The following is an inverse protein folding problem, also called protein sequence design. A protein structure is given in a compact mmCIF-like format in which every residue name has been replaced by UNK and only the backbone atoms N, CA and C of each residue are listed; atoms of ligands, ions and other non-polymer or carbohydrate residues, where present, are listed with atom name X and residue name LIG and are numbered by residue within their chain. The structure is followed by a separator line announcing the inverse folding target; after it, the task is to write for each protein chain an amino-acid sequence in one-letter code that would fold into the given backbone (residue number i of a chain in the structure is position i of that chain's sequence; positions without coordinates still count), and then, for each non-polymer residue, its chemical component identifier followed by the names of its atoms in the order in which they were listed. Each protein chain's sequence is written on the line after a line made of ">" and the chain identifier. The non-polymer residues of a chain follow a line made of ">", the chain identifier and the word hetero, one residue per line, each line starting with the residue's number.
data_IF_436492759915
#
_entry.id   IF_436492759915
#
_cell.length_a   1.000
_cell.length_b   1.000
_cell.length_c   1.000
_cell.angle_alpha   90.00
_cell.angle_beta   90.00
_cell.angle_gamma   90.00
#
_symmetry.space_group_name_H-M   'P 1'
#
loop_
_entity.id
_entity.type
_entity.pdbx_description
1 polymer ?
#
# COMPACT_ATOMS: atom_id res chain seq x y z
N UNK A 1 -0.40 -28.94 4.26
CA UNK A 1 -0.76 -27.97 4.61
C UNK A 1 -1.14 -26.34 3.27
N UNK A 2 0.13 -26.55 2.28
CA UNK A 2 0.23 -25.76 1.19
C UNK A 2 -1.19 -25.74 0.23
N UNK A 3 -2.01 -26.29 0.23
CA UNK A 3 -2.79 -26.88 -0.72
C UNK A 3 -4.12 -25.41 -0.05
N UNK A 4 -4.32 -25.42 1.32
CA UNK A 4 -5.05 -24.66 1.69
C UNK A 4 -4.55 -23.01 1.65
N UNK A 5 -3.32 -22.76 2.00
CA UNK A 5 -2.90 -21.64 1.83
C UNK A 5 -2.83 -21.06 -0.01
N UNK A 6 -2.31 -21.98 -0.80
CA UNK A 6 -2.98 -21.24 -2.40
C UNK A 6 -4.58 -21.03 -2.66
N UNK A 7 -4.77 -21.53 -1.88
CA UNK A 7 -6.57 -21.64 -2.21
C UNK A 7 -7.24 -20.45 -1.76
N UNK A 8 -6.75 -19.88 0.06
CA UNK A 8 -7.06 -18.63 0.30
C UNK A 8 -6.60 -18.01 -0.42
N UNK A 9 -4.96 -17.67 -1.16
CA UNK A 9 -4.48 -16.35 -1.45
C UNK A 9 -5.49 -16.10 -2.96
N UNK A 10 -5.81 -17.31 -3.44
CA UNK A 10 -6.55 -17.27 -4.64
C UNK A 10 -8.08 -16.42 -4.71
N UNK A 11 -8.59 -16.94 -3.37
CA UNK A 11 -9.97 -16.48 -2.73
C UNK A 11 -10.02 -14.62 -2.69
N UNK A 12 -8.57 -14.14 -1.82
CA UNK A 12 -8.09 -12.71 -1.46
C UNK A 12 -8.63 -12.30 -3.14
N UNK A 13 -7.37 -12.83 -4.09
CA UNK A 13 -6.53 -11.84 -5.43
C UNK A 13 -8.12 -12.26 -6.13
N UNK A 14 -9.00 -12.55 -5.74
CA UNK A 14 -10.58 -13.23 -6.58
C UNK A 14 -11.51 -11.68 -5.64
N UNK A 15 -11.78 -11.58 -4.63
CA UNK A 15 -12.15 -10.45 -4.25
C UNK A 15 -11.57 -9.29 -4.28
N UNK A 16 -10.19 -8.89 -4.04
CA UNK A 16 -9.66 -7.68 -4.83
C UNK A 16 -10.16 -7.21 -6.02
N UNK A 17 -10.23 -8.14 -6.90
CA UNK A 17 -10.30 -8.05 -8.62
C UNK A 17 -12.40 -7.62 -8.77
N UNK A 18 -12.96 -8.19 -7.83
CA UNK A 18 -14.25 -8.09 -8.02
C UNK A 18 -14.36 -6.69 -7.28
N UNK A 19 -13.86 -6.17 -6.02
CA UNK A 19 -14.05 -4.75 -5.38
C UNK A 19 -13.57 -4.04 -6.51
N UNK A 20 -12.19 -3.83 -7.01
CA UNK A 20 -11.95 -3.06 -8.35
C UNK A 20 -12.79 -2.69 -9.27
N UNK A 21 -13.32 -4.06 -9.94
CA UNK A 21 -14.24 -3.71 -10.93
C UNK A 21 -15.34 -2.80 -10.34
N UNK A 22 -16.28 -3.40 -9.51
CA UNK A 22 -16.96 -2.60 -8.70
C UNK A 22 -16.94 -1.02 -8.78
N UNK A 23 -15.23 -0.94 -7.78
CA UNK A 23 -15.42 0.64 -7.89
C UNK A 23 -15.44 0.92 -8.93
N UNK A 24 -14.41 0.62 -10.00
CA UNK A 24 -14.04 1.65 -11.22
C UNK A 24 -15.52 1.83 -12.38
N UNK A 25 -16.12 1.09 -11.94
CA UNK A 25 -17.67 1.14 -12.77
C UNK A 25 -18.67 2.18 -12.38
N UNK A 26 -18.10 2.46 -11.05
CA UNK A 26 -18.83 3.81 -10.24
C UNK A 26 -17.86 4.68 -10.43
N UNK A 27 -16.73 4.85 -10.82
CA UNK A 27 -15.64 6.27 -11.05
C UNK A 27 -15.23 6.00 -9.89
N UNK A 28 -14.97 5.14 -9.22
CA UNK A 28 -14.19 5.02 -7.87
C UNK A 28 -13.04 4.44 -8.07
N UNK A 29 -11.89 4.97 -7.12
CA UNK A 29 -10.47 4.61 -7.04
C UNK A 29 -10.59 2.70 -6.80
N UNK A 30 -9.60 1.86 -7.23
CA UNK A 30 -9.26 0.67 -6.91
C UNK A 30 -8.83 0.50 -5.20
N UNK A 31 -8.92 -0.56 -4.67
CA UNK A 31 -8.12 -0.79 -3.59
C UNK A 31 -6.70 -0.64 -3.37
N UNK A 32 -6.66 -0.38 -2.40
CA UNK A 32 -4.90 0.22 -1.66
C UNK A 32 -4.46 -1.39 -1.59
N UNK A 33 -4.30 -2.60 -1.70
CA UNK A 33 -4.07 -3.92 -2.16
C UNK A 33 -3.23 -3.47 -3.74
N UNK A 34 -4.29 -3.43 -4.53
CA UNK A 34 -4.42 -3.24 -5.83
C UNK A 34 -3.28 -1.82 -6.39
N UNK A 35 -3.36 -0.78 -5.97
CA UNK A 35 -3.01 0.15 -6.04
C UNK A 35 -1.26 0.54 -5.69
N UNK A 36 -1.14 -0.57 -4.48
CA UNK A 36 0.43 -0.94 -3.87
C UNK A 36 0.98 -1.61 -4.15
N UNK A 37 0.37 -2.59 -5.36
CA UNK A 37 1.16 -3.27 -6.60
C UNK A 37 1.99 -2.72 -7.56
N UNK A 38 0.58 -1.68 -7.92
CA UNK A 38 1.47 -0.62 -9.07
C UNK A 38 2.21 0.30 -8.79
N UNK A 39 2.03 0.86 -7.62
CA UNK A 39 3.11 1.39 -6.81
C UNK A 39 4.32 0.87 -7.00
N UNK A 40 4.47 -0.60 -6.38
CA UNK A 40 5.38 -1.28 -6.39
C UNK A 40 6.39 -1.50 -7.57
N UNK A 41 5.28 -1.87 -8.87
CA UNK A 41 5.68 -2.31 -10.37
C UNK A 41 6.96 -0.27 -10.58
N UNK A 42 5.98 0.87 -10.25
CA UNK A 42 6.52 1.69 -10.30
C UNK A 42 7.82 2.15 -9.78
N UNK A 43 7.52 1.59 -8.55
CA UNK A 43 9.60 1.29 -7.75
C UNK A 43 10.02 0.60 -7.95
N UNK A 44 9.95 -0.73 -8.82
CA UNK A 44 10.72 -1.38 -9.46
C UNK A 44 11.34 -0.83 -10.88
N UNK A 45 10.55 -0.20 -11.69
CA UNK A 45 11.07 0.70 -12.87
C UNK A 45 12.17 1.69 -12.66
N UNK A 46 12.31 2.20 -11.63
CA UNK A 46 12.57 3.61 -10.98
C UNK A 46 13.74 2.62 -10.17
N UNK A 47 14.22 1.43 -10.08
CA UNK A 47 15.55 0.87 -9.53
C UNK A 47 16.09 0.53 -10.69
N UNK A 48 15.70 -0.13 -11.84
CA UNK A 48 16.63 -0.71 -13.14
C UNK A 48 16.51 0.31 -13.77
N UNK A 49 15.81 1.55 -13.75
CA UNK A 49 16.55 3.03 -14.64
C UNK A 49 17.63 3.31 -13.99
N UNK A 50 17.90 3.30 -12.32
CA UNK A 50 19.00 4.18 -12.11
C UNK A 50 18.38 5.35 -11.08
N UNK A 51 17.33 5.70 -11.09
CA UNK A 51 16.73 6.93 -10.93
C UNK A 51 16.76 6.55 -9.13
N UNK A 52 16.67 5.76 -8.63
CA UNK A 52 16.46 5.58 -7.09
C UNK A 52 17.66 4.12 -6.73
N UNK A 53 18.24 4.42 -5.48
CA UNK A 53 19.64 3.65 -5.13
C UNK A 53 18.78 2.13 -4.38
N UNK A 54 19.46 0.89 -4.39
CA UNK A 54 18.56 0.15 -3.62
C UNK A 54 18.60 0.25 -2.31
N UNK A 55 19.01 0.92 -1.60
CA UNK A 55 19.13 1.45 -0.13
C UNK A 55 17.61 2.35 -0.03
N UNK A 56 17.37 3.22 -0.92
CA UNK A 56 16.05 3.99 -0.83
C UNK A 56 14.99 2.95 -1.21
N UNK A 57 15.07 2.06 -2.04
CA UNK A 57 14.19 1.22 -2.32
C UNK A 57 13.93 -0.08 -1.36
N UNK A 58 14.62 -0.25 -0.76
CA UNK A 58 14.72 -1.58 0.78
C UNK A 58 13.62 -0.23 1.49
N UNK A 59 14.23 0.63 2.41
CA UNK A 59 13.70 1.41 3.56
C UNK A 59 11.82 1.17 3.35
N UNK A 60 11.18 1.53 1.91
CA UNK A 60 10.08 1.64 2.03
C UNK A 60 9.09 0.54 1.55
N UNK A 61 9.72 -0.82 2.12
CA UNK A 61 8.86 -1.95 1.78
C UNK A 61 8.21 -2.33 3.45
N UNK A 62 8.65 -1.55 4.48
CA UNK A 62 7.80 -2.04 5.47
C UNK A 62 6.80 -1.37 5.43
N UNK A 63 6.63 0.25 5.48
CA UNK A 63 5.85 1.12 5.34
C UNK A 63 4.54 0.37 4.20
N UNK A 64 5.20 0.31 3.36
CA UNK A 64 4.21 -0.60 2.27
C UNK A 64 3.20 -1.65 2.58
N UNK A 65 4.02 -2.34 3.35
CA UNK A 65 3.30 -3.54 3.99
C UNK A 65 2.51 -3.14 5.36
N UNK A 66 2.72 -2.24 6.18
CA UNK A 66 1.71 -1.78 7.24
C UNK A 66 0.57 -1.27 6.44
N UNK A 67 1.02 -0.42 5.34
CA UNK A 67 -0.47 -0.32 4.63
C UNK A 67 -1.30 -0.98 4.19
N UNK A 68 -0.67 -1.93 3.51
CA UNK A 68 -1.17 -3.26 2.99
C UNK A 68 -2.45 -4.02 4.02
N UNK A 69 -1.48 -3.92 5.24
CA UNK A 69 -1.91 -5.22 6.51
C UNK A 69 -3.39 -4.46 7.01
N UNK A 70 -2.95 -2.73 6.98
CA UNK A 70 -4.26 -1.78 7.58
C UNK A 70 -5.32 -1.83 6.49
N UNK A 71 -5.53 -1.41 5.69
CA UNK A 71 -5.89 -0.42 4.54
C UNK A 71 -6.26 -1.57 3.25
N UNK A 72 -5.71 -2.73 3.02
CA UNK A 72 -5.53 -3.43 1.68
C UNK A 72 -7.22 -3.61 0.90
N UNK A 73 -7.44 -3.75 2.05
CA UNK A 73 -8.91 -4.22 1.52
C UNK A 73 -10.13 -2.47 0.93
N UNK A 74 -9.37 -1.85 1.61
CA UNK A 74 -10.18 0.00 1.26
C UNK A 74 -9.53 0.33 0.09
N UNK A 75 -10.43 0.88 -0.42
CA UNK A 75 -10.36 2.06 -1.50
C UNK A 75 -9.38 2.71 -1.27
N UNK A 76 -8.18 2.79 -2.09
CA UNK A 76 -7.27 3.89 -1.80
C UNK A 76 -7.98 5.34 -1.46
N UNK A 77 -9.17 5.68 -2.51
CA UNK A 77 -9.75 7.27 -2.18
C UNK A 77 -10.38 7.04 -0.85
N UNK A 78 -10.44 5.86 -0.54
CA UNK A 78 -11.33 5.84 1.37
C UNK A 78 -10.58 5.57 2.50
N UNK A 79 -9.56 5.83 2.62
CA UNK A 79 -8.01 5.99 3.25
C UNK A 79 -7.82 6.92 3.65
N UNK A 80 -8.76 7.68 4.97
CA UNK A 80 -8.68 8.79 5.75
C UNK A 80 -7.51 9.26 7.18
N UNK A 81 -7.72 10.57 7.29
CA UNK A 81 -6.69 10.84 8.21
C UNK A 81 -6.48 9.68 9.30
N UNK A 82 -8.14 9.31 10.10
CA UNK A 82 -7.85 8.55 11.11
C UNK A 82 -7.16 7.19 11.09
N UNK A 83 -7.19 6.56 9.71
CA UNK A 83 -6.01 5.10 9.35
C UNK A 83 -4.61 5.40 9.63
N UNK A 84 -4.14 6.40 9.12
CA UNK A 84 -3.23 6.93 8.96
C UNK A 84 -2.61 7.40 10.30
N UNK A 85 -3.43 8.63 11.28
CA UNK A 85 -2.81 8.21 12.37
C UNK A 85 -2.73 7.14 13.14
N UNK A 86 -3.79 6.25 13.12
CA UNK A 86 -3.83 5.14 14.56
C UNK A 86 -2.25 4.09 13.84
N UNK A 87 -1.92 4.37 12.01
CA UNK A 87 -0.76 3.36 11.87
C UNK A 87 0.35 3.99 12.52
N UNK A 88 0.38 5.25 12.58
CA UNK A 88 1.71 6.39 13.19
C UNK A 88 1.76 5.99 14.70
N UNK A 89 0.67 5.95 15.52
CA UNK A 89 0.13 6.44 17.14
C UNK A 89 1.03 4.63 17.11
N UNK A 90 1.12 3.51 16.79
CA UNK A 90 1.91 2.52 17.31
C UNK A 90 3.07 2.70 17.00
N UNK A 91 3.78 3.26 16.29
CA UNK A 91 5.14 3.12 16.29
C UNK A 91 5.74 4.44 17.48
N UNK A 92 4.84 5.70 17.90
CA UNK A 92 5.06 6.36 18.53
C UNK A 92 4.71 5.99 20.42
N UNK A 93 3.80 5.33 20.22
CA UNK A 93 3.74 4.66 21.39
C UNK A 93 4.47 3.51 21.80
N UNK A 94 5.27 2.72 21.05
CA UNK A 94 5.73 2.18 21.15
C UNK A 94 7.75 2.48 21.78
N UNK A 95 8.00 3.91 21.52
CA UNK A 95 8.77 4.38 21.55
C UNK A 95 9.98 5.00 20.51
N UNK A 96 8.93 4.58 19.24
CA UNK A 96 9.73 4.57 17.66
C UNK A 96 9.47 5.62 16.83
N UNK A 97 9.61 7.01 17.32
CA UNK A 97 8.71 7.84 16.79
C UNK A 97 9.74 8.24 15.49
N UNK A 98 10.92 7.54 15.31
CA UNK A 98 11.84 8.13 13.82
C UNK A 98 11.60 7.13 13.02
N UNK A 99 10.50 5.97 13.72
CA UNK A 99 9.97 4.82 12.49
C UNK A 99 8.79 5.69 12.15
N UNK A 100 8.31 6.20 12.95
CA UNK A 100 6.55 7.13 12.32
C UNK A 100 6.95 8.08 11.39
N UNK A 101 8.21 8.88 12.00
CA UNK A 101 8.25 9.73 10.46
C UNK A 101 8.95 9.17 9.04
N UNK A 102 9.47 7.60 9.01
CA UNK A 102 9.98 7.38 7.58
C UNK A 102 8.58 6.47 7.22
N UNK A 103 7.71 6.11 7.92
CA UNK A 103 6.51 5.89 7.61
C UNK A 103 5.58 6.92 7.16
N UNK A 104 5.57 7.52 7.41
CA UNK A 104 4.68 8.87 7.44
C UNK A 104 5.23 9.50 5.66
N UNK A 105 6.71 9.79 5.86
CA UNK A 105 7.18 10.10 4.62
C UNK A 105 6.77 9.22 3.09
N UNK A 106 7.17 7.87 3.68
CA UNK A 106 6.81 6.88 2.39
C UNK A 106 5.43 7.37 2.30
N UNK A 107 4.43 6.97 3.36
CA UNK A 107 2.94 7.41 3.07
C UNK A 107 3.07 8.30 2.27
N UNK A 108 2.93 9.60 2.24
CA UNK A 108 3.11 11.02 1.47
C UNK A 108 2.97 10.41 0.06
N UNK A 109 4.58 10.04 -0.39
CA UNK A 109 4.74 9.35 -1.69
C UNK A 109 3.74 8.32 -2.12
N UNK A 110 3.45 7.27 -1.45
CA UNK A 110 2.57 6.37 -1.85
C UNK A 110 0.98 7.48 -2.39
N UNK A 111 0.88 8.27 -1.87
CA UNK A 111 -0.31 9.23 -1.79
C UNK A 111 -0.55 9.78 -2.86
N UNK A 112 0.34 10.62 -3.08
CA UNK A 112 1.50 11.41 -4.53
C UNK A 112 0.94 10.73 -5.64
N UNK A 113 1.46 9.87 -5.50
CA UNK A 113 1.85 9.06 -6.93
C UNK A 113 0.46 8.10 -6.71
N UNK A 114 -0.92 7.65 -6.34
CA UNK A 114 -2.04 7.84 -6.67
C UNK A 114 -2.92 8.59 -7.28
N UNK A 115 -2.30 9.84 -6.87
CA UNK A 115 -3.03 11.12 -7.68
C UNK A 115 -3.55 11.10 -9.02
N UNK A 116 -1.82 10.37 -9.46
CA UNK A 116 -1.95 10.79 -10.94
C UNK A 116 -2.73 9.06 -11.89
N UNK A 117 -2.94 8.35 -10.70
CA UNK A 117 -3.88 6.78 -11.04
C UNK A 117 -5.55 7.06 -10.97
N UNK A 118 -6.12 8.12 -10.41
CA UNK A 118 -7.26 8.53 -10.50
C UNK A 118 -8.22 9.09 -11.34
#
# INVERSE_FOLDING_TARGET
>A
TEANTRLAEQRTRQILAISDRIATSKGKAITTSTWLDRYQAIRDDRLESGDIRLNTYKQKAKPVSLLRERAGMKLISAVDVRDIAQLLDEYISTGQPRMAQVVRSVLIDVFKEAQHYG
#
